data_IF_947050657151
#
_entry.id   IF_947050657151
#
_cell.length_a   1.000
_cell.length_b   1.000
_cell.length_c   1.000
_cell.angle_alpha   90.00
_cell.angle_beta   90.00
_cell.angle_gamma   90.00
#
_symmetry.space_group_name_H-M   'P 1'
#
loop_
_entity.id
_entity.type
_entity.pdbx_description
1 polymer ?
#
# COMPACT_ATOMS: atom_id res chain seq x y z
N UNK A 1 -3.44 8.04 1.34
CA UNK A 1 -4.19 6.88 1.82
C UNK A 1 -3.03 5.83 1.39
N UNK A 2 -2.78 4.72 2.09
CA UNK A 2 -2.81 3.55 1.11
C UNK A 2 -3.89 2.39 0.96
N UNK A 3 -3.92 2.21 -0.41
CA UNK A 3 -5.03 0.95 -0.65
C UNK A 3 -4.55 -0.38 -1.24
N UNK A 4 -4.46 -1.23 -0.88
CA UNK A 4 -3.64 -2.28 -0.84
C UNK A 4 -4.89 -3.26 -1.53
N UNK A 5 -4.73 -3.76 -2.69
CA UNK A 5 -5.88 -4.55 -3.52
C UNK A 5 -5.20 -5.89 -4.27
N UNK A 6 -6.12 -6.63 -3.71
CA UNK A 6 -5.43 -7.85 -4.77
C UNK A 6 -5.96 -8.22 -6.35
N UNK A 7 -6.00 -9.10 -7.08
CA UNK A 7 -6.79 -9.47 -8.79
C UNK A 7 -7.68 -10.15 -8.15
N UNK A 8 -8.14 -10.70 -7.12
CA UNK A 8 -9.36 -10.93 -7.11
C UNK A 8 -10.56 -10.38 -7.16
N UNK A 9 -11.59 -10.68 -8.10
CA UNK A 9 -12.73 -9.75 -8.34
C UNK A 9 -13.51 -9.06 -7.37
N UNK A 10 -13.71 -9.73 -6.12
CA UNK A 10 -14.16 -9.25 -4.54
C UNK A 10 -13.67 -7.75 -4.18
N UNK A 11 -12.26 -8.39 -4.31
CA UNK A 11 -11.01 -6.95 -3.73
C UNK A 11 -11.48 -5.64 -4.65
N UNK A 12 -11.53 -6.24 -5.91
CA UNK A 12 -11.63 -4.92 -6.77
C UNK A 12 -13.35 -3.89 -6.27
N UNK A 13 -13.97 -4.98 -6.39
CA UNK A 13 -15.32 -4.61 -6.06
C UNK A 13 -15.30 -3.93 -4.57
N UNK A 14 -15.06 -4.19 -3.65
CA UNK A 14 -14.69 -3.71 -2.47
C UNK A 14 -13.92 -2.41 -2.36
N UNK A 15 -12.65 -2.34 -3.18
CA UNK A 15 -11.89 -1.25 -3.09
C UNK A 15 -12.80 0.03 -3.95
N UNK A 16 -13.50 -0.21 -5.37
CA UNK A 16 -14.15 0.65 -5.51
C UNK A 16 -15.53 1.01 -5.21
N UNK A 17 -16.56 0.13 -4.05
CA UNK A 17 -17.14 0.86 -3.22
C UNK A 17 -16.59 1.53 -2.05
N UNK A 18 -15.39 1.74 -1.56
CA UNK A 18 -14.30 2.09 -0.29
C UNK A 18 -14.17 3.54 -1.38
N UNK A 19 -13.54 3.43 -2.09
CA UNK A 19 -13.30 4.76 -3.11
C UNK A 19 -14.39 6.05 -3.25
N UNK A 20 -15.92 4.97 -3.44
CA UNK A 20 -16.78 5.56 -3.35
C UNK A 20 -17.63 6.36 -2.19
N UNK A 21 -17.71 5.55 -1.53
CA UNK A 21 -17.75 5.87 -0.10
C UNK A 21 -16.49 7.07 0.63
N UNK A 22 -15.55 7.08 0.33
CA UNK A 22 -14.76 8.03 0.50
C UNK A 22 -14.71 9.65 -0.11
N UNK A 23 -15.16 9.26 -1.92
CA UNK A 23 -15.63 10.47 -2.73
C UNK A 23 -16.52 11.30 -1.73
N UNK A 24 -17.38 11.31 -0.76
CA UNK A 24 -18.92 11.66 -0.77
C UNK A 24 -18.19 12.52 0.83
N UNK A 25 -17.44 12.20 1.36
CA UNK A 25 -16.92 12.96 2.56
C UNK A 25 -15.59 14.37 2.32
N UNK A 26 -15.80 15.17 2.96
CA UNK A 26 -15.46 16.32 2.62
C UNK A 26 -14.10 17.09 2.86
N UNK A 27 -13.12 15.74 3.13
CA UNK A 27 -12.30 15.64 3.06
C UNK A 27 -11.19 15.39 1.68
N UNK A 28 -12.40 15.08 1.12
CA UNK A 28 -11.94 14.49 -0.49
C UNK A 28 -12.32 15.92 -1.12
N UNK A 29 -13.18 16.75 -0.77
CA UNK A 29 -13.68 17.34 -1.96
C UNK A 29 -12.58 18.56 -1.87
N UNK A 30 -11.67 18.70 -0.78
CA UNK A 30 -10.62 19.60 -1.29
C UNK A 30 -9.08 19.48 -2.24
N UNK A 31 -9.34 17.98 -2.84
CA UNK A 31 -7.59 17.42 -3.53
C UNK A 31 -7.13 17.30 -2.75
N UNK A 32 -7.45 17.00 -1.50
CA UNK A 32 -6.35 16.86 0.14
C UNK A 32 -5.89 15.51 0.11
N UNK A 33 -6.85 14.28 -0.23
CA UNK A 33 -6.30 13.18 0.21
C UNK A 33 -5.58 12.37 -1.28
N UNK A 34 -4.31 12.49 -1.05
CA UNK A 34 -3.81 11.39 -2.19
C UNK A 34 -3.53 10.15 -1.62
N UNK A 35 -4.63 9.30 -2.64
CA UNK A 35 -4.32 7.84 -2.98
C UNK A 35 -2.91 6.95 -3.74
N UNK A 36 -2.46 6.35 -2.77
CA UNK A 36 -1.54 5.18 -3.31
C UNK A 36 -1.75 3.67 -2.91
N UNK A 37 -2.18 3.05 -4.65
CA UNK A 37 -2.33 2.17 -4.55
C UNK A 37 -0.66 0.91 -4.41
N UNK A 38 -0.95 -0.25 -3.60
CA UNK A 38 -0.27 -1.46 -4.10
C UNK A 38 -1.07 -2.46 -4.24
N UNK A 39 -0.58 -2.67 -5.35
CA UNK A 39 -1.15 -4.89 -5.79
C UNK A 39 -0.87 -5.46 -5.22
N UNK A 40 -1.58 -6.61 -4.37
CA UNK A 40 -0.78 -7.45 -3.59
C UNK A 40 -1.35 -8.66 -4.12
N UNK A 41 -0.53 -10.09 -4.08
CA UNK A 41 -0.69 -11.28 -4.54
C UNK A 41 -0.84 -11.01 -5.85
N UNK A 42 0.28 -10.92 -6.73
CA UNK A 42 0.14 -10.37 -7.49
C UNK A 42 1.23 -11.88 -8.49
N UNK A 43 0.95 -12.78 -9.42
CA UNK A 43 1.65 -13.37 -10.32
C UNK A 43 2.91 -12.63 -11.05
N UNK A 44 2.97 -11.43 -11.91
CA UNK A 44 3.71 -10.99 -12.08
C UNK A 44 3.80 -9.46 -11.81
N UNK A 45 4.74 -8.32 -12.04
CA UNK A 45 4.48 -6.90 -12.22
C UNK A 45 3.55 -6.63 -13.02
N UNK A 46 3.66 -7.12 -14.25
CA UNK A 46 2.77 -6.43 -15.07
C UNK A 46 1.04 -6.75 -14.70
N UNK A 47 0.82 -8.01 -14.29
CA UNK A 47 -0.51 -8.09 -13.62
C UNK A 47 -1.28 -7.03 -12.63
N UNK A 48 -0.11 -6.79 -11.75
CA UNK A 48 -0.14 -5.70 -10.98
C UNK A 48 -0.30 -4.08 -11.49
N UNK A 49 0.34 -4.24 -12.41
CA UNK A 49 -0.07 -2.67 -13.14
C UNK A 49 -0.96 -2.19 -14.11
N UNK A 50 -1.54 -3.66 -14.41
CA UNK A 50 -3.08 -3.93 -15.06
C UNK A 50 -4.17 -3.88 -14.23
N UNK A 51 -4.02 -4.42 -13.17
CA UNK A 51 -4.95 -4.30 -12.05
C UNK A 51 -5.39 -2.47 -11.24
N UNK A 52 -3.82 -1.90 -11.74
CA UNK A 52 -3.91 -0.36 -11.42
C UNK A 52 -4.34 0.55 -12.36
N UNK A 53 -4.07 -0.38 -13.60
CA UNK A 53 -4.76 0.62 -14.92
C UNK A 53 -6.18 0.64 -14.71
N UNK A 54 -6.58 -0.64 -15.04
CA UNK A 54 -8.30 -0.83 -14.55
C UNK A 54 -9.27 0.21 -13.72
N UNK A 55 -8.45 -0.33 -12.18
CA UNK A 55 -8.86 0.44 -11.31
C UNK A 55 -8.74 1.77 -11.64
N UNK A 56 -7.79 2.20 -11.54
CA UNK A 56 -7.27 4.18 -11.79
C UNK A 56 -7.99 4.76 -13.18
N UNK A 57 -8.21 3.82 -14.14
CA UNK A 57 -9.40 4.36 -15.31
C UNK A 57 -10.90 4.43 -14.80
N UNK A 58 -11.14 3.38 -13.79
CA UNK A 58 -12.63 3.48 -13.49
C UNK A 58 -12.73 4.79 -12.15
N UNK A 59 -11.59 5.05 -11.38
CA UNK A 59 -11.29 5.85 -10.48
C UNK A 59 -12.12 6.86 -10.83
N UNK A 60 -10.76 7.84 -11.89
CA UNK A 60 -10.89 8.83 -12.18
C UNK A 60 -11.93 9.34 -13.40
N UNK A 61 -12.67 8.10 -14.02
CA UNK A 61 -13.58 8.17 -15.07
C UNK A 61 -15.02 8.68 -13.99
N UNK A 62 -15.55 8.24 -13.42
CA UNK A 62 -16.64 7.63 -12.42
C UNK A 62 -16.28 8.41 -10.94
N UNK A 63 -15.45 8.67 -10.42
CA UNK A 63 -15.43 8.97 -9.09
C UNK A 63 -14.40 10.25 -9.18
N UNK A 64 -13.86 11.04 -10.28
CA UNK A 64 -12.68 11.73 -10.41
C UNK A 64 -11.71 12.08 -9.45
N UNK A 65 -11.34 10.75 -9.39
CA UNK A 65 -9.85 10.35 -8.39
C UNK A 65 -8.81 10.15 -8.90
N UNK A 66 -7.78 10.25 -8.42
CA UNK A 66 -6.56 10.20 -8.90
C UNK A 66 -6.04 9.64 -7.74
N UNK A 67 -4.88 8.65 -8.62
CA UNK A 67 -4.50 7.49 -7.32
C UNK A 67 -2.77 7.49 -8.14
N UNK A 68 -1.64 7.28 -7.25
CA UNK A 68 -0.58 6.86 -7.62
C UNK A 68 -0.19 5.35 -7.27
N UNK A 69 0.21 4.79 -8.21
CA UNK A 69 1.00 3.35 -7.94
C UNK A 69 2.34 2.95 -7.81
N UNK A 70 2.30 2.55 -6.48
CA UNK A 70 3.81 2.33 -5.53
C UNK A 70 4.25 0.99 -5.90
N UNK A 71 3.22 0.13 -6.40
CA UNK A 71 4.27 -1.42 -7.08
C UNK A 71 3.10 -2.60 -7.09
N UNK A 72 3.95 -3.38 -7.01
CA UNK A 72 3.04 -4.91 -6.19
C UNK A 72 4.17 -6.10 -5.17
N UNK A 73 3.33 -6.63 -4.46
CA UNK A 73 3.95 -7.20 -3.74
C UNK A 73 3.85 -8.97 -4.44
N UNK A 74 4.49 -9.26 -5.10
CA UNK A 74 4.24 -11.14 -5.31
C UNK A 74 3.70 -11.98 -4.58
N UNK A 75 2.58 -12.81 -5.18
CA UNK A 75 2.25 -13.90 -4.36
C UNK A 75 3.50 -15.18 -3.84
N UNK A 76 3.87 -15.17 -2.52
CA UNK A 76 4.84 -15.68 -1.64
C UNK A 76 4.58 -16.35 -0.75
N UNK A 77 4.93 -17.92 -1.05
CA UNK A 77 4.52 -19.03 0.05
C UNK A 77 5.37 -18.65 1.62
N UNK A 78 6.69 -17.68 1.38
CA UNK A 78 7.74 -17.63 2.84
C UNK A 78 6.58 -16.59 3.37
N UNK A 79 5.90 -15.71 2.18
CA UNK A 79 5.07 -14.72 3.37
C UNK A 79 3.74 -15.28 4.32
N UNK A 80 3.44 -16.47 3.67
CA UNK A 80 2.24 -17.06 4.41
C UNK A 80 2.78 -17.57 5.17
N UNK A 81 3.72 -18.44 5.22
CA UNK A 81 4.54 -19.47 5.97
C UNK A 81 5.38 -17.96 7.39
N UNK A 82 5.29 -17.03 7.02
CA UNK A 82 5.35 -16.14 7.87
C UNK A 82 4.18 -15.74 8.63
N UNK A 83 3.02 -15.18 7.75
CA UNK A 83 1.63 -14.70 8.76
C UNK A 83 1.05 -16.22 9.60
N UNK A 84 1.08 -17.07 9.19
CA UNK A 84 0.80 -18.08 10.39
C UNK A 84 2.04 -18.83 11.72
N UNK A 85 3.32 -18.29 11.17
CA UNK A 85 3.81 -18.10 12.75
C UNK A 85 4.02 -16.49 13.26
N UNK A 86 3.00 -15.87 12.39
CA UNK A 86 2.71 -14.42 13.37
C UNK A 86 3.76 -13.86 13.19
N UNK A 87 5.18 -14.01 12.59
CA UNK A 87 6.26 -13.06 12.23
C UNK A 87 6.15 -12.47 11.09
N UNK A 88 6.69 -10.86 10.94
CA UNK A 88 6.97 -10.45 9.99
C UNK A 88 7.70 -10.96 8.86
N UNK A 89 7.53 -11.05 7.61
CA UNK A 89 7.97 -12.17 6.69
C UNK A 89 9.33 -10.73 6.03
N UNK A 90 9.52 -9.33 6.48
CA UNK A 90 10.48 -8.67 7.03
C UNK A 90 11.98 -9.45 7.24
N UNK A 91 11.33 -9.50 8.21
CA UNK A 91 12.44 -10.61 9.70
C UNK A 91 12.47 -12.11 9.29
N UNK A 92 11.03 -12.65 9.34
CA UNK A 92 11.47 -13.62 8.95
C UNK A 92 12.19 -14.50 7.41
N UNK A 93 11.84 -14.03 6.67
CA UNK A 93 12.61 -14.53 5.31
C UNK A 93 13.07 -12.66 4.69
N UNK A 94 13.92 -12.09 4.91
CA UNK A 94 14.48 -11.01 4.50
C UNK A 94 14.54 -11.07 2.86
N UNK A 95 15.07 -12.24 2.47
CA UNK A 95 15.39 -12.05 1.08
C UNK A 95 14.35 -12.70 0.26
N UNK A 96 12.99 -12.73 0.74
CA UNK A 96 12.04 -13.14 -0.18
C UNK A 96 11.29 -12.58 -0.94
N UNK A 97 11.24 -12.82 -2.37
CA UNK A 97 10.06 -11.62 -3.20
C UNK A 97 9.20 -10.30 -2.81
N UNK A 98 8.71 -10.94 -1.72
CA UNK A 98 7.50 -10.19 -0.64
C UNK A 98 8.41 -9.70 0.16
N UNK A 99 9.27 -9.58 0.64
CA UNK A 99 10.59 -8.85 1.64
C UNK A 99 11.00 -7.78 0.56
N UNK A 100 11.61 -7.89 0.06
CA UNK A 100 12.15 -6.96 -1.38
C UNK A 100 11.19 -6.33 -2.22
N UNK A 101 10.05 -6.77 -2.17
CA UNK A 101 9.24 -5.39 -2.90
C UNK A 101 8.45 -4.73 -1.58
N UNK A 102 8.05 -5.35 -0.04
CA UNK A 102 7.56 -4.47 0.74
C UNK A 102 8.41 -3.67 0.81
N UNK A 103 10.14 -3.54 1.06
CA UNK A 103 11.30 -2.65 1.05
C UNK A 103 11.15 -1.60 0.30
N UNK A 104 10.98 -1.67 -0.85
CA UNK A 104 11.21 -1.30 -2.30
C UNK A 104 9.94 -0.16 -2.14
N UNK A 105 8.44 -0.55 -1.61
CA UNK A 105 7.30 0.60 -1.73
C UNK A 105 7.72 1.61 -0.43
N UNK A 106 7.97 1.17 0.95
CA UNK A 106 8.18 1.50 2.19
C UNK A 106 9.46 2.49 1.44
N UNK A 107 10.47 2.63 0.96
CA UNK A 107 11.72 3.28 0.46
C UNK A 107 10.58 4.60 -0.30
N UNK A 108 10.06 3.87 -1.34
CA UNK A 108 9.41 5.37 -1.96
C UNK A 108 8.28 6.25 -0.98
N UNK A 109 7.94 5.55 -0.26
CA UNK A 109 6.83 5.97 0.74
C UNK A 109 7.86 7.20 1.69
N UNK A 110 8.88 6.72 1.90
CA UNK A 110 9.82 7.38 2.92
C UNK A 110 10.68 8.84 2.16
N UNK A 111 11.08 8.72 0.89
CA UNK A 111 11.73 9.64 0.07
C UNK A 111 11.05 10.14 -0.67
N UNK A 112 9.26 9.90 -0.53
CA UNK A 112 9.02 11.53 -1.25
C UNK A 112 8.68 12.52 -0.49
N UNK A 113 9.37 13.50 -0.99
CA UNK A 113 9.63 14.94 -0.50
C UNK A 113 8.10 15.47 0.78
N UNK A 114 8.16 15.76 1.96
CA UNK A 114 7.12 16.10 3.01
C UNK A 114 6.86 17.25 2.34
N UNK A 115 6.48 18.28 1.11
CA UNK A 115 5.60 19.15 0.86
C UNK A 115 4.49 18.58 -0.03
N UNK A 116 4.10 17.27 -0.39
CA UNK A 116 3.09 16.54 -1.07
C UNK A 116 1.91 17.01 0.08
N UNK A 117 1.09 17.70 -0.43
CA UNK A 117 -0.25 17.14 0.65
C UNK A 117 -0.74 15.76 0.45
N UNK A 118 -0.54 14.93 1.81
CA UNK A 118 -0.45 13.90 1.89
C UNK A 118 0.86 12.60 1.92
N UNK A 119 1.81 13.60 1.62
CA UNK A 119 3.41 13.06 2.38
C UNK A 119 2.86 12.59 3.57
N UNK A 120 3.59 10.92 3.81
CA UNK A 120 3.71 10.44 5.07
C UNK A 120 4.75 11.13 5.91
N UNK A 121 4.30 12.03 6.81
CA UNK A 121 5.68 12.88 7.81
C UNK A 121 6.37 11.32 8.60
N UNK A 122 7.38 11.76 8.29
CA UNK A 122 8.59 10.33 8.85
C UNK A 122 8.16 10.50 10.37
N UNK A 123 8.13 11.39 10.82
CA UNK A 123 8.01 11.56 12.13
C UNK A 123 7.14 10.58 13.01
N UNK A 124 5.92 10.36 12.13
CA UNK A 124 5.57 9.11 12.78
C UNK A 124 5.82 7.79 13.04
N UNK A 125 6.33 7.49 12.00
CA UNK A 125 7.19 6.13 11.62
C UNK A 125 8.06 5.95 12.69
N UNK A 126 9.43 6.62 12.10
CA UNK A 126 10.33 6.75 13.57
C UNK A 126 10.22 7.37 14.70
N UNK A 127 9.03 8.02 15.17
CA UNK A 127 8.60 7.96 15.97
C UNK A 127 8.53 6.21 16.91
N UNK A 128 7.23 5.38 16.06
CA UNK A 128 7.19 4.28 16.50
C UNK A 128 8.03 3.82 16.84
N UNK A 129 8.91 3.28 15.93
CA UNK A 129 10.20 2.46 15.55
C UNK A 129 11.31 2.42 16.82
N UNK A 130 11.50 4.45 16.95
CA UNK A 130 12.22 4.37 18.01
C UNK A 130 11.64 4.18 19.11
N UNK A 131 10.55 3.90 20.31
CA UNK A 131 9.74 3.40 21.07
C UNK A 131 9.62 1.92 21.12
N UNK A 132 9.51 1.52 19.66
CA UNK A 132 9.63 -0.32 19.94
C UNK A 132 11.09 -1.06 20.36
N UNK A 133 12.28 -0.27 20.32
CA UNK A 133 13.27 -0.03 19.74
C UNK A 133 14.01 -0.18 21.33
N UNK A 134 13.56 0.65 21.97
CA UNK A 134 13.97 1.04 23.36
C UNK A 134 13.53 0.38 24.69
N UNK A 135 12.33 -0.23 24.62
CA UNK A 135 11.54 -1.17 25.47
C UNK A 135 12.15 -2.89 25.26
N UNK A 136 13.24 -2.83 24.72
CA UNK A 136 13.80 -4.43 24.68
C UNK A 136 15.35 -4.73 25.17
N UNK A 137 15.37 -3.41 26.04
CA UNK A 137 16.70 -3.35 27.07
C UNK A 137 16.29 -3.31 28.57
N UNK A 138 15.86 -4.46 28.77
CA UNK A 138 15.84 -4.41 30.54
C UNK A 138 15.14 -5.89 30.65
#
# INVERSE_FOLDING_TARGET
>A
MLLVVTPEPTSITDAYALLKTLQRQEEFEGGKMKIHMISNRTQSEDEGRELYRKLSAVSSKFLQMEMEYLGSVPHDFKLQNAVMRQEPVTIAYPNAPASKAISRIARQIINQPANTPGAFTAKGLSGLFARMFRNGQR
#
